data_IF_852499791208
#
_entry.id   IF_852499791208
#
_cell.length_a   1.000
_cell.length_b   1.000
_cell.length_c   1.000
_cell.angle_alpha   90.00
_cell.angle_beta   90.00
_cell.angle_gamma   90.00
#
_symmetry.space_group_name_H-M   'P 1'
#
loop_
_entity.id
_entity.type
_entity.pdbx_description
1 polymer ?
#
# COMPACT_ATOMS: atom_id res chain seq x y z
N UNK A 1 -17.23 -4.47 -16.72
CA UNK A 1 -16.31 -4.51 -17.47
C UNK A 1 -15.51 -5.38 -16.35
N UNK A 2 -14.84 -6.43 -16.53
CA UNK A 2 -14.06 -7.58 -15.44
C UNK A 2 -12.98 -6.99 -15.58
N UNK A 3 -12.46 -6.49 -13.91
CA UNK A 3 -11.11 -5.74 -13.68
C UNK A 3 -10.31 -7.13 -13.28
N UNK A 4 -9.92 -7.89 -14.47
CA UNK A 4 -8.48 -9.24 -13.74
C UNK A 4 -7.53 -8.51 -13.59
N UNK A 5 -6.79 -9.21 -12.48
CA UNK A 5 -5.12 -8.54 -13.10
C UNK A 5 -4.37 -8.85 -14.18
N UNK A 6 -3.58 -8.20 -14.60
CA UNK A 6 -2.90 -8.43 -16.08
C UNK A 6 -2.13 -9.57 -15.72
N UNK A 7 -1.72 -9.85 -14.82
CA UNK A 7 -0.96 -10.73 -14.61
C UNK A 7 -0.71 -11.61 -13.42
N UNK A 8 -1.59 -12.69 -12.71
CA UNK A 8 -1.82 -13.09 -11.73
C UNK A 8 -0.52 -13.71 -10.84
N UNK A 9 0.68 -13.87 -11.29
CA UNK A 9 1.92 -14.27 -10.94
C UNK A 9 2.36 -12.99 -10.17
N UNK A 10 2.10 -11.81 -10.32
CA UNK A 10 2.67 -10.50 -10.32
C UNK A 10 1.97 -9.83 -9.22
N UNK A 11 0.85 -10.06 -8.74
CA UNK A 11 -0.16 -9.70 -7.76
C UNK A 11 -0.07 -10.24 -6.54
N UNK A 12 0.23 -9.14 -5.27
CA UNK A 12 0.01 -10.02 -4.21
C UNK A 12 -1.46 -10.62 -3.77
N UNK A 13 -2.03 -11.56 -3.55
CA UNK A 13 -3.11 -11.97 -2.74
C UNK A 13 -3.52 -11.44 -1.49
N UNK A 14 -4.47 -11.18 -1.02
CA UNK A 14 -4.73 -11.13 0.20
C UNK A 14 -4.37 -12.19 1.46
N UNK A 15 -4.62 -13.22 1.23
CA UNK A 15 -4.33 -14.26 1.77
C UNK A 15 -2.75 -14.89 1.88
N UNK A 16 -2.07 -14.14 0.84
CA UNK A 16 -1.15 -14.20 1.05
C UNK A 16 0.10 -12.68 1.65
N UNK A 17 -0.23 -12.25 1.56
CA UNK A 17 0.06 -10.57 1.59
C UNK A 17 0.44 -10.74 3.64
N UNK A 18 1.19 -10.07 3.93
CA UNK A 18 1.83 -9.90 4.98
C UNK A 18 0.35 -9.78 6.14
N UNK A 19 -0.17 -8.56 5.81
CA UNK A 19 -0.88 -7.56 6.38
C UNK A 19 -2.03 -8.45 6.17
N UNK A 20 -2.72 -9.14 5.13
CA UNK A 20 -4.01 -9.52 4.97
C UNK A 20 -3.61 -10.77 5.85
N UNK A 21 -2.82 -11.73 6.33
CA UNK A 21 -2.27 -12.80 6.98
C UNK A 21 -2.56 -12.47 8.05
N UNK A 22 -1.80 -11.48 8.76
CA UNK A 22 -2.29 -10.40 10.02
C UNK A 22 -3.68 -9.79 10.45
N UNK A 23 -4.28 -9.74 9.09
CA UNK A 23 -6.04 -9.54 9.27
C UNK A 23 -6.19 -10.77 9.97
N UNK A 24 -6.77 -12.21 9.42
CA UNK A 24 -6.63 -13.43 8.97
C UNK A 24 -7.52 -13.44 7.84
N UNK A 25 -7.03 -12.48 6.58
CA UNK A 25 -7.65 -12.15 5.80
C UNK A 25 -7.77 -13.54 4.87
N UNK A 26 -9.48 -13.91 4.40
CA UNK A 26 -9.29 -15.31 4.26
C UNK A 26 -10.15 -16.64 4.99
N UNK A 27 -9.64 -16.63 6.38
CA UNK A 27 -10.22 -17.03 7.49
C UNK A 27 -10.89 -16.77 8.46
N UNK A 28 -12.12 -15.85 7.72
CA UNK A 28 -13.36 -15.06 8.53
C UNK A 28 -12.74 -13.62 8.74
N UNK A 29 -11.18 -13.37 9.02
CA UNK A 29 -11.02 -11.77 9.01
C UNK A 29 -11.03 -10.83 8.01
N UNK A 30 -11.11 -9.97 8.55
CA UNK A 30 -11.01 -8.42 7.50
C UNK A 30 -9.65 -7.32 7.38
N UNK A 31 -9.01 -7.36 6.32
CA UNK A 31 -8.13 -6.67 6.22
C UNK A 31 -8.75 -4.87 5.79
N UNK A 32 -7.94 -4.24 6.86
CA UNK A 32 -8.48 -2.94 7.28
C UNK A 32 -8.31 -1.90 6.07
N UNK A 33 -7.32 -2.13 5.18
CA UNK A 33 -6.50 -1.33 3.83
C UNK A 33 -7.60 -1.68 2.84
N UNK A 34 -7.55 -0.65 1.75
CA UNK A 34 -8.72 -0.24 0.98
C UNK A 34 -7.86 -0.49 -0.09
N UNK A 35 -8.44 -1.20 -1.34
CA UNK A 35 -7.63 -1.60 -2.64
C UNK A 35 -7.97 -0.18 -3.67
N UNK A 36 -6.90 0.67 -4.09
CA UNK A 36 -7.47 1.07 -5.18
C UNK A 36 -6.49 1.28 -6.21
N UNK A 37 -6.95 1.32 -7.69
CA UNK A 37 -6.00 1.90 -8.73
C UNK A 37 -5.36 2.81 -9.16
N UNK A 38 -4.74 2.95 -9.89
CA UNK A 38 -3.66 4.18 -10.33
C UNK A 38 -3.39 3.56 -11.55
N UNK A 39 -3.65 4.44 -12.73
CA UNK A 39 -2.89 4.53 -14.08
C UNK A 39 -1.30 5.13 -13.91
N UNK A 40 -0.89 4.60 -15.09
CA UNK A 40 0.73 4.99 -15.68
C UNK A 40 1.02 6.11 -15.46
N UNK A 41 1.45 7.22 -14.72
CA UNK A 41 1.92 8.94 -14.13
C UNK A 41 1.16 8.93 -13.23
N UNK A 42 -0.15 8.37 -12.80
CA UNK A 42 -0.91 8.62 -11.90
C UNK A 42 -0.03 9.47 -10.82
N UNK A 43 -0.48 10.80 -9.65
CA UNK A 43 0.36 10.91 -8.41
C UNK A 43 -0.41 10.06 -7.35
N UNK A 44 0.30 9.40 -6.49
CA UNK A 44 -0.09 8.67 -5.69
C UNK A 44 -0.37 9.66 -4.92
N UNK A 45 0.88 9.99 -4.08
CA UNK A 45 0.50 11.41 -3.15
C UNK A 45 2.13 12.51 -3.92
N UNK A 46 2.07 13.77 -3.53
CA UNK A 46 2.96 14.70 -3.76
C UNK A 46 3.84 15.14 -2.17
N UNK A 47 5.32 14.91 -2.80
CA UNK A 47 6.12 15.56 -1.30
C UNK A 47 5.64 16.84 -1.10
N UNK A 48 6.14 17.10 0.58
CA UNK A 48 4.78 18.09 1.44
C UNK A 48 3.30 18.02 1.41
N UNK A 49 2.96 17.34 0.56
CA UNK A 49 1.38 16.98 1.07
C UNK A 49 1.05 16.54 2.07
N UNK A 50 0.34 16.19 2.78
CA UNK A 50 -0.26 15.91 4.02
C UNK A 50 0.01 14.20 3.90
N UNK A 51 0.91 13.70 5.16
CA UNK A 51 0.75 12.23 5.30
C UNK A 51 0.05 11.55 6.10
N UNK A 52 -0.82 11.42 5.44
CA UNK A 52 -2.41 10.50 5.81
C UNK A 52 -2.62 9.07 5.72
N UNK A 53 -1.50 8.80 4.81
CA UNK A 53 -1.84 7.48 3.87
C UNK A 53 -0.78 6.70 3.83
N UNK A 54 -0.40 5.60 4.30
CA UNK A 54 0.39 4.43 3.83
C UNK A 54 -0.16 3.80 3.03
N UNK A 55 0.85 3.12 1.85
CA UNK A 55 0.34 2.20 0.87
C UNK A 55 1.05 1.05 0.71
N UNK A 56 0.95 -0.18 0.68
CA UNK A 56 0.93 -1.60 0.64
C UNK A 56 0.89 -1.63 -1.07
N UNK A 57 2.16 -1.98 -1.57
CA UNK A 57 1.77 -2.06 -3.37
C UNK A 57 1.29 -3.31 -3.75
N UNK A 58 0.41 -3.91 -3.97
CA UNK A 58 -0.40 -4.90 -4.35
C UNK A 58 0.52 -5.72 -6.00
N UNK A 59 0.01 -4.47 -6.84
CA UNK A 59 0.43 -4.83 -7.97
C UNK A 59 0.88 -3.95 -9.09
N UNK A 60 2.33 -4.12 -9.97
CA UNK A 60 2.50 -2.68 -10.44
C UNK A 60 3.79 -2.21 -9.35
N UNK A 61 4.16 -1.20 -9.94
CA UNK A 61 5.58 -0.47 -9.75
C UNK A 61 4.82 1.17 -9.70
N UNK A 62 5.25 1.49 -8.33
CA UNK A 62 5.67 2.89 -8.33
C UNK A 62 7.28 4.15 -8.20
N UNK A 63 7.21 4.93 -8.60
CA UNK A 63 8.39 5.70 -8.86
C UNK A 63 8.15 6.66 -7.54
N UNK A 64 9.51 6.35 -6.66
CA UNK A 64 9.55 7.25 -5.54
C UNK A 64 10.58 8.64 -6.14
N UNK A 65 9.67 9.94 -5.53
CA UNK A 65 10.74 10.97 -6.34
C UNK A 65 10.95 11.62 -5.20
N UNK A 66 12.45 11.72 -4.63
CA UNK A 66 12.58 12.51 -3.82
C UNK A 66 14.31 12.44 -3.73
N UNK A 67 14.82 12.86 -2.29
CA UNK A 67 16.31 13.13 -2.46
C UNK A 67 16.94 11.59 -2.86
N UNK A 68 16.43 10.77 -2.85
CA UNK A 68 17.04 8.97 -3.60
C UNK A 68 15.94 8.93 -4.07
N UNK A 69 15.94 8.84 -5.27
CA UNK A 69 14.81 8.45 -6.00
C UNK A 69 15.07 6.74 -6.32
N UNK A 70 13.89 6.58 -6.14
CA UNK A 70 13.69 4.61 -6.32
C UNK A 70 12.35 4.48 -6.66
N UNK A 71 12.23 2.54 -7.11
CA UNK A 71 11.23 1.89 -7.74
C UNK A 71 11.01 0.95 -6.77
N UNK A 72 9.66 0.89 -6.22
CA UNK A 72 8.79 -0.02 -5.57
C UNK A 72 7.67 -0.73 -6.02
N UNK A 73 8.38 -2.01 -6.11
CA UNK A 73 7.10 -3.31 -6.52
C UNK A 73 6.07 -3.65 -5.65
N UNK A 74 5.55 -4.21 -5.86
CA UNK A 74 5.06 -5.45 -5.31
C UNK A 74 5.76 -6.21 -3.67
N UNK A 75 4.71 -6.05 -2.68
CA UNK A 75 4.94 -6.24 -1.43
C UNK A 75 5.61 -5.03 -0.93
N UNK A 76 6.20 -3.94 -1.30
CA UNK A 76 6.88 -2.62 -0.73
C UNK A 76 5.56 -2.02 0.29
N UNK A 77 6.14 -1.23 1.42
CA UNK A 77 5.15 -0.33 1.37
C UNK A 77 5.81 0.70 1.49
N UNK A 78 5.31 2.22 1.11
CA UNK A 78 5.32 3.56 0.99
C UNK A 78 4.38 4.61 1.82
N UNK A 79 4.66 5.14 1.32
CA UNK A 79 4.14 6.99 2.56
C UNK A 79 4.34 6.22 3.95
N UNK A 80 5.54 5.82 4.36
CA UNK A 80 5.36 5.35 5.62
C UNK A 80 5.94 6.77 6.68
N UNK A 81 6.09 7.86 6.04
CA UNK A 81 5.83 9.44 6.73
C UNK A 81 4.78 9.47 7.43
N UNK A 82 3.19 9.31 6.62
CA UNK A 82 1.86 9.19 7.47
C UNK A 82 1.82 8.29 8.89
N UNK A 83 2.51 7.62 9.25
CA UNK A 83 3.00 6.97 10.58
C UNK A 83 3.29 8.26 11.68
N UNK A 84 4.46 8.84 11.37
CA UNK A 84 5.20 9.85 11.94
C UNK A 84 3.84 11.16 11.57
N UNK A 85 2.71 11.16 11.03
CA UNK A 85 1.93 12.43 11.07
C UNK A 85 2.91 13.65 10.58
N UNK A 86 3.67 13.04 10.01
CA UNK A 86 4.64 14.29 8.90
C UNK A 86 4.45 14.64 7.41
N UNK A 87 4.74 15.03 7.00
CA UNK A 87 3.91 15.31 5.49
C UNK A 87 5.29 14.79 4.41
N UNK A 88 4.82 14.09 3.73
CA UNK A 88 5.50 13.50 2.57
C UNK A 88 6.74 13.63 2.37
N UNK A 89 7.85 12.88 2.64
CA UNK A 89 8.94 13.38 2.36
C UNK A 89 9.37 13.25 0.42
N UNK A 90 8.93 12.46 -0.11
CA UNK A 90 9.22 12.13 -1.55
C UNK A 90 7.60 12.45 -2.14
N UNK A 91 7.96 12.58 -3.65
CA UNK A 91 6.50 12.19 -4.40
C UNK A 91 6.38 11.00 -4.93
N UNK A 92 5.03 9.90 -4.56
CA UNK A 92 4.92 8.98 -5.26
C UNK A 92 4.56 8.93 -6.45
N UNK A 93 5.08 8.33 -8.00
CA UNK A 93 4.17 8.30 -9.08
C UNK A 93 3.79 7.18 -9.55
N UNK A 94 3.09 6.39 -9.96
CA UNK A 94 2.70 5.17 -10.46
C UNK A 94 3.84 4.91 -12.17
N UNK A 95 4.15 3.72 -12.25
CA UNK A 95 5.28 4.06 -12.97
C UNK A 95 4.51 3.02 -14.31
N UNK A 96 3.06 2.66 -13.90
CA UNK A 96 2.66 1.45 -14.78
C UNK A 96 1.30 1.29 -14.41
N UNK A 97 0.47 1.03 -15.21
CA UNK A 97 -0.64 0.49 -14.07
C UNK A 97 -0.73 -0.42 -13.20
N UNK A 98 -1.15 0.49 -11.39
CA UNK A 98 -0.30 0.00 -10.22
C UNK A 98 -2.06 -0.39 -9.49
N UNK A 99 -1.73 -1.14 -8.61
CA UNK A 99 -2.51 -1.56 -7.71
C UNK A 99 -2.00 -1.58 -5.76
N UNK A 100 -2.91 -0.71 -5.46
CA UNK A 100 -1.98 -0.16 -3.89
C UNK A 100 -3.51 -0.36 -2.87
N UNK A 101 -2.97 -1.21 -1.85
CA UNK A 101 -4.41 -1.47 -0.67
C UNK A 101 -3.68 -0.03 0.30
N UNK A 102 -4.28 0.88 0.63
CA UNK A 102 -4.22 1.94 1.42
C UNK A 102 -4.75 2.15 2.86
N UNK A 103 -4.19 2.55 4.00
CA UNK A 103 -4.76 2.35 5.13
C UNK A 103 -4.19 4.26 5.89
N UNK A 104 -5.42 4.40 6.51
CA UNK A 104 -4.83 5.42 7.36
C UNK A 104 -3.84 5.35 8.31
N UNK A 105 -3.03 5.99 8.98
CA UNK A 105 -2.15 5.71 10.30
C UNK A 105 -3.23 4.59 11.66
N UNK A 106 -4.10 5.06 12.02
CA UNK A 106 -4.87 4.83 12.73
C UNK A 106 -5.65 3.20 12.34
N UNK A 107 -5.94 2.93 11.10
CA UNK A 107 -6.54 1.64 10.42
C UNK A 107 -4.93 0.77 10.69
N UNK A 108 -3.85 1.04 10.23
CA UNK A 108 -2.90 0.52 10.20
C UNK A 108 -2.20 0.51 11.31
N UNK A 109 -2.51 1.18 12.18
CA UNK A 109 -2.28 0.60 14.20
C UNK A 109 -2.64 -0.25 14.62
N UNK A 110 -4.09 -0.40 14.46
CA UNK A 110 -4.98 -0.73 14.66
C UNK A 110 -5.21 -2.91 14.19
N UNK A 111 -4.16 -2.48 13.39
CA UNK A 111 -4.15 -3.69 11.99
C UNK A 111 -2.72 -4.26 12.85
N UNK A 112 -1.55 -3.77 13.78
CA UNK A 112 -0.74 -4.55 14.54
C UNK A 112 -1.23 -4.89 15.18
N UNK A 113 -1.83 -4.35 16.01
CA UNK A 113 -2.68 -4.62 17.48
C UNK A 113 -3.35 -5.77 17.31
N UNK A 114 -3.64 -5.94 16.78
CA UNK A 114 -4.50 -7.28 16.38
C UNK A 114 -3.38 -8.47 16.54
N UNK A 115 -2.02 -8.47 15.85
CA UNK A 115 -0.78 -9.18 15.93
C UNK A 115 -0.42 -9.58 17.03
N UNK A 116 -0.52 -8.82 18.57
CA UNK A 116 -0.26 -9.14 19.42
C UNK A 116 -0.92 -9.77 20.40
N UNK A 117 -2.09 -9.46 20.10
CA UNK A 117 -3.45 -9.85 21.14
C UNK A 117 -3.32 -11.76 20.84
N UNK A 118 -2.37 -12.58 20.01
CA UNK A 118 -2.53 -13.55 20.14
C UNK A 118 -1.18 -14.53 20.47
N UNK A 119 -0.66 -13.59 21.55
CA UNK A 119 0.61 -13.86 21.94
C UNK A 119 0.32 -14.79 23.96
#
# INVERSE_FOLDING_TARGET
>A
MSNQPKDPDKTVRCESCPLGKLAHAGHGGFCPLISRRYGEGDVIFERGGPGNYLWFVKEGRVEMQGKTPATRGPGALIGLDSLARSPYSETAVAAEDTVLCGATREGFINLLKLADDDS
#
